data_IF_545901374099
#
_entry.id   IF_545901374099
#
_cell.length_a   1.000
_cell.length_b   1.000
_cell.length_c   1.000
_cell.angle_alpha   90.00
_cell.angle_beta   90.00
_cell.angle_gamma   90.00
#
_symmetry.space_group_name_H-M   'P 1'
#
loop_
_entity.id
_entity.type
_entity.pdbx_description
1 polymer ?
#
# COMPACT_ATOMS: atom_id res chain seq x y z
N UNK A 1 7.54 -11.82 -23.73
CA UNK A 1 7.20 -11.71 -22.53
C UNK A 1 8.46 -11.17 -21.46
N UNK A 2 8.27 -10.19 -21.21
CA UNK A 2 9.30 -9.86 -20.21
C UNK A 2 8.89 -10.01 -18.43
N UNK A 3 9.59 -9.73 -17.28
CA UNK A 3 8.88 -10.03 -16.45
C UNK A 3 7.68 -8.74 -15.76
N UNK A 4 8.01 -8.05 -16.09
CA UNK A 4 6.68 -7.20 -15.70
C UNK A 4 5.58 -7.23 -16.58
N UNK A 5 5.90 -7.91 -17.64
CA UNK A 5 3.97 -8.31 -19.06
C UNK A 5 3.76 -9.88 -17.48
N UNK A 6 4.78 -10.67 -17.55
CA UNK A 6 4.10 -11.84 -16.71
C UNK A 6 4.13 -11.33 -15.41
N UNK A 7 4.04 -10.31 -14.40
CA UNK A 7 3.64 -10.07 -13.40
C UNK A 7 2.23 -9.74 -13.62
N UNK A 8 1.81 -8.58 -14.23
CA UNK A 8 0.50 -8.04 -14.64
C UNK A 8 -0.26 -8.98 -15.43
N UNK A 9 0.16 -9.86 -15.89
CA UNK A 9 -0.72 -11.27 -16.49
C UNK A 9 -0.91 -12.35 -15.23
N UNK A 10 0.15 -12.70 -14.91
CA UNK A 10 -0.37 -13.18 -13.20
C UNK A 10 -1.31 -13.09 -12.57
N UNK A 11 -0.80 -11.32 -12.07
CA UNK A 11 -2.04 -10.65 -11.12
C UNK A 11 -3.38 -10.36 -11.74
N UNK A 12 -3.49 -10.05 -12.93
CA UNK A 12 -5.03 -10.48 -13.68
C UNK A 12 -5.29 -11.28 -13.72
N UNK A 13 -5.08 -12.23 -13.43
CA UNK A 13 -5.59 -13.49 -13.66
C UNK A 13 -5.61 -14.84 -12.47
N UNK A 14 -4.77 -13.77 -11.11
CA UNK A 14 -5.13 -15.22 -10.29
C UNK A 14 -5.55 -14.01 -8.83
N UNK A 15 -4.93 -12.70 -9.49
CA UNK A 15 -5.49 -12.05 -8.32
C UNK A 15 -7.00 -11.46 -8.02
N UNK A 16 -7.81 -11.84 -7.84
CA UNK A 16 -9.93 -11.44 -7.82
C UNK A 16 -9.78 -10.01 -7.51
N UNK A 17 -10.17 -8.94 -8.10
CA UNK A 17 -10.72 -7.61 -7.83
C UNK A 17 -11.51 -7.18 -6.58
N UNK A 18 -11.96 -8.69 -5.96
CA UNK A 18 -12.64 -8.37 -4.84
C UNK A 18 -11.20 -8.19 -3.29
N UNK A 19 -10.02 -8.74 -3.82
CA UNK A 19 -8.92 -9.03 -3.22
C UNK A 19 -8.15 -7.50 -3.45
N UNK A 20 -7.80 -6.80 -4.58
CA UNK A 20 -7.55 -5.70 -4.81
C UNK A 20 -8.26 -4.41 -3.93
N UNK A 21 -9.87 -4.44 -4.25
CA UNK A 21 -10.32 -3.89 -3.39
C UNK A 21 -10.48 -3.33 -1.91
N UNK A 22 -10.72 -4.32 -1.49
CA UNK A 22 -10.50 -4.82 0.06
C UNK A 22 -8.65 -4.81 0.47
N UNK A 23 -8.15 -4.67 -0.47
CA UNK A 23 -6.15 -3.98 0.18
C UNK A 23 -6.51 -2.41 -0.27
N UNK A 24 -7.29 -2.35 -0.72
CA UNK A 24 -7.70 -0.46 -0.89
C UNK A 24 -8.33 -0.11 -0.47
N UNK A 25 -9.20 -0.38 0.69
CA UNK A 25 -10.06 -0.44 1.79
C UNK A 25 -9.50 -0.34 2.93
N UNK A 26 -8.50 -1.34 3.16
CA UNK A 26 -7.57 -1.22 4.33
C UNK A 26 -6.33 -0.39 3.90
N UNK A 27 -5.74 0.02 2.99
CA UNK A 27 -5.08 1.15 2.66
C UNK A 27 -5.33 2.15 3.39
N UNK A 28 -6.75 2.42 2.84
CA UNK A 28 -7.63 3.57 3.35
C UNK A 28 -7.57 4.02 4.67
N UNK A 29 -7.99 2.90 5.50
CA UNK A 29 -7.89 3.26 7.08
C UNK A 29 -6.84 2.71 8.12
N UNK A 30 -5.88 2.56 7.40
CA UNK A 30 -4.34 2.22 8.06
C UNK A 30 -3.84 2.98 8.64
N UNK A 31 -3.37 2.53 9.85
CA UNK A 31 -2.90 3.52 11.00
C UNK A 31 -1.66 2.36 12.22
N UNK A 32 -0.64 3.15 12.03
CA UNK A 32 -0.02 2.61 13.06
C UNK A 32 -0.26 2.08 14.44
N UNK A 33 -0.79 2.95 14.93
CA UNK A 33 -1.46 2.70 16.19
C UNK A 33 -0.39 1.99 17.37
N UNK A 34 -0.66 0.87 17.74
CA UNK A 34 0.36 0.38 18.67
C UNK A 34 1.46 -0.23 18.42
N UNK A 35 1.13 -0.11 16.77
CA UNK A 35 2.38 -1.08 16.38
C UNK A 35 3.96 -0.23 16.00
N UNK A 36 5.20 -1.70 15.84
CA UNK A 36 5.92 -0.76 15.79
C UNK A 36 6.31 0.10 14.62
N UNK A 37 7.04 0.72 13.74
CA UNK A 37 7.09 1.64 12.86
C UNK A 37 7.22 0.28 11.52
N UNK A 38 8.39 -0.90 11.75
CA UNK A 38 8.56 -1.75 10.83
C UNK A 38 7.44 -2.81 10.62
N UNK A 39 6.32 -2.85 11.84
CA UNK A 39 5.10 -3.98 11.61
C UNK A 39 4.29 -2.88 10.18
N UNK A 40 4.24 -1.27 10.30
CA UNK A 40 3.39 -0.74 9.70
C UNK A 40 3.69 -0.45 8.50
N UNK A 41 5.29 -0.31 8.47
CA UNK A 41 5.43 -0.44 6.85
C UNK A 41 5.85 -1.53 6.06
N UNK A 42 5.81 -2.34 6.76
CA UNK A 42 5.23 -3.86 6.07
C UNK A 42 3.68 -3.81 5.40
N UNK A 43 3.44 -4.00 6.50
CA UNK A 43 1.88 -3.55 5.85
C UNK A 43 1.12 -2.77 5.31
N UNK A 44 1.96 -1.44 5.38
CA UNK A 44 1.54 -0.48 4.24
C UNK A 44 2.15 -1.01 3.06
N UNK A 45 3.45 -1.28 2.95
CA UNK A 45 4.13 -2.18 1.46
C UNK A 45 3.36 -2.94 0.92
N UNK A 46 2.76 -3.90 1.48
CA UNK A 46 1.71 -5.38 1.04
C UNK A 46 0.11 -4.75 0.72
N UNK A 47 0.18 -3.50 1.45
CA UNK A 47 -1.42 -3.24 0.92
C UNK A 47 -1.39 -2.11 -0.42
N UNK A 48 -0.17 -1.68 -0.53
CA UNK A 48 0.23 -0.63 -1.77
C UNK A 48 0.23 -1.61 -2.90
N UNK A 49 1.05 -3.00 -2.65
CA UNK A 49 1.30 -3.51 -3.88
C UNK A 49 0.06 -4.20 -4.46
N UNK A 50 -0.57 -4.83 -3.45
CA UNK A 50 -1.98 -4.99 -4.09
C UNK A 50 -3.13 -4.21 -4.59
N UNK A 51 -3.65 -2.95 -3.98
CA UNK A 51 -3.76 -1.82 -4.16
C UNK A 51 -4.04 -1.21 -5.23
N UNK A 52 -2.97 -1.62 -5.75
CA UNK A 52 -2.50 -1.06 -7.31
C UNK A 52 -2.55 -1.58 -8.49
N UNK A 53 -4.05 -1.53 -8.78
CA UNK A 53 -4.62 -2.22 -10.52
C UNK A 53 -3.32 -1.67 -11.21
N UNK A 54 -3.52 -1.94 -12.63
CA UNK A 54 -2.50 -1.91 -13.93
C UNK A 54 -2.75 -0.66 -14.25
N UNK A 55 -3.69 0.18 -13.59
CA UNK A 55 -3.90 1.80 -14.38
C UNK A 55 -3.91 2.80 -13.00
N UNK A 56 -3.48 2.14 -11.62
CA UNK A 56 -4.08 2.89 -10.47
C UNK A 56 -2.80 3.63 -9.41
N UNK A 57 -1.59 2.95 -9.47
CA UNK A 57 -0.79 3.00 -8.84
C UNK A 57 -0.58 4.83 -8.08
N UNK A 58 -0.23 4.27 -6.73
CA UNK A 58 -0.41 5.69 -6.17
C UNK A 58 1.00 6.87 -6.46
N UNK A 59 0.96 7.79 -6.97
CA UNK A 59 2.35 8.97 -6.63
C UNK A 59 2.76 8.84 -5.86
N UNK A 60 3.92 8.75 -6.11
CA UNK A 60 5.07 8.91 -4.80
C UNK A 60 4.76 9.83 -4.10
N UNK A 61 4.05 10.93 -4.31
CA UNK A 61 4.02 12.11 -3.25
C UNK A 61 2.82 11.50 -2.64
N UNK A 62 1.85 10.82 -3.57
CA UNK A 62 0.75 10.58 -2.43
C UNK A 62 0.55 9.35 -1.57
N UNK A 63 1.91 8.76 -2.28
CA UNK A 63 2.09 7.04 -1.04
C UNK A 63 3.21 8.10 0.23
N UNK A 64 4.06 8.85 -0.39
CA UNK A 64 4.74 9.59 0.80
C UNK A 64 3.56 10.31 1.79
N UNK A 65 2.53 10.98 1.37
CA UNK A 65 1.89 11.57 2.00
C UNK A 65 0.68 10.87 3.43
N UNK A 66 -0.18 9.38 2.41
CA UNK A 66 -0.34 8.25 2.79
C UNK A 66 0.18 7.42 4.07
N UNK A 67 1.33 7.84 3.57
CA UNK A 67 2.22 6.59 4.36
C UNK A 67 2.42 7.61 6.21
N UNK A 68 3.06 8.65 5.51
CA UNK A 68 3.03 9.85 6.88
C UNK A 68 1.90 10.28 8.15
N UNK A 69 0.60 10.39 6.81
CA UNK A 69 -0.84 10.34 8.01
C UNK A 69 -1.16 9.25 8.57
N UNK A 70 -0.76 8.08 8.59
CA UNK A 70 -1.06 7.04 8.48
C UNK A 70 0.20 6.63 10.05
N UNK A 71 0.94 7.32 10.55
CA UNK A 71 1.84 7.18 11.50
C UNK A 71 1.69 7.83 12.66
N UNK A 72 1.82 7.17 13.90
CA UNK A 72 1.61 7.93 14.89
C UNK A 72 2.08 9.03 15.40
N UNK A 73 1.22 10.11 15.98
CA UNK A 73 1.72 11.39 16.35
C UNK A 73 3.07 12.13 16.60
N UNK A 74 3.86 11.12 17.52
CA UNK A 74 4.80 11.09 17.97
C UNK A 74 6.11 11.20 16.82
N UNK A 75 5.96 10.03 16.42
CA UNK A 75 6.64 9.73 15.05
C UNK A 75 6.56 10.70 13.73
N UNK A 76 5.25 10.77 13.46
CA UNK A 76 5.14 11.72 12.37
C UNK A 76 5.94 13.10 12.67
N UNK A 77 5.62 14.10 13.70
CA UNK A 77 6.21 14.94 14.33
C UNK A 77 7.74 15.02 14.08
N UNK A 78 8.32 13.50 14.20
CA UNK A 78 9.88 13.53 13.90
C UNK A 78 10.52 13.52 12.85
N UNK A 79 9.72 13.37 12.06
CA UNK A 79 9.86 13.02 10.75
C UNK A 79 9.04 13.91 9.70
N UNK A 80 8.68 15.19 10.02
CA UNK A 80 7.99 16.42 9.18
C UNK A 80 9.18 17.57 9.11
#
# INVERSE_FOLDING_TARGET
MNWENFIRLFMGQYVPDSFTFQMGRELGVLKQGRSSVAEYTRKFNELVYFSSDANGALTERAKMNKYHYGLRGDIAHAVS
#
